data_IF_191253786215
#
_entry.id   IF_191253786215
#
_cell.length_a   1.000
_cell.length_b   1.000
_cell.length_c   1.000
_cell.angle_alpha   90.00
_cell.angle_beta   90.00
_cell.angle_gamma   90.00
#
_symmetry.space_group_name_H-M   'P 1'
#
loop_
_entity.id
_entity.type
_entity.pdbx_description
1 polymer ?
#
# COMPACT_ATOMS: atom_id res chain seq x y z
N UNK A 1 84.35 -15.31 40.87
CA UNK A 1 82.98 -14.60 41.05
C UNK A 1 82.17 -14.14 39.85
N UNK A 2 81.93 -14.37 38.83
CA UNK A 2 81.40 -14.15 37.60
C UNK A 2 79.90 -14.14 37.89
N UNK A 3 79.03 -13.07 37.86
CA UNK A 3 77.60 -12.72 37.66
C UNK A 3 76.90 -12.69 36.61
N UNK A 4 76.19 -13.55 36.55
CA UNK A 4 74.92 -13.80 35.46
C UNK A 4 74.20 -12.76 35.30
N UNK A 5 73.72 -11.67 34.52
CA UNK A 5 72.55 -11.39 34.32
C UNK A 5 71.67 -11.79 33.32
N UNK A 6 70.79 -11.95 33.77
CA UNK A 6 69.41 -12.85 33.13
C UNK A 6 68.92 -11.56 32.39
N UNK A 7 68.84 -11.17 31.02
CA UNK A 7 67.72 -10.61 30.83
C UNK A 7 66.83 -11.09 30.00
N UNK A 8 65.55 -10.72 30.66
CA UNK A 8 64.42 -10.72 30.77
C UNK A 8 63.51 -10.13 29.79
N UNK A 9 63.43 -10.64 28.43
CA UNK A 9 62.68 -10.07 27.19
C UNK A 9 61.59 -10.54 27.50
N UNK A 10 60.47 -9.00 27.18
CA UNK A 10 59.25 -8.79 27.48
C UNK A 10 58.63 -9.16 26.17
N UNK A 11 57.46 -9.90 25.26
CA UNK A 11 57.49 -10.34 24.24
C UNK A 11 56.04 -9.32 24.71
N UNK A 12 56.09 -8.26 23.89
CA UNK A 12 54.55 -7.28 23.43
C UNK A 12 53.70 -7.70 22.17
N UNK A 13 52.90 -8.63 22.95
CA UNK A 13 51.92 -9.62 21.79
C UNK A 13 51.27 -7.51 21.29
N UNK A 14 51.14 -7.34 20.90
CA UNK A 14 50.17 -6.50 20.07
C UNK A 14 49.33 -6.92 19.50
N UNK A 15 48.28 -7.30 20.42
CA UNK A 15 46.62 -8.12 19.62
C UNK A 15 46.25 -6.88 18.33
N UNK A 16 46.71 -7.47 17.46
CA UNK A 16 45.97 -6.19 16.38
C UNK A 16 44.58 -6.54 17.10
N UNK A 17 43.38 -6.10 17.64
CA UNK A 17 42.16 -5.92 17.38
C UNK A 17 41.74 -5.77 15.95
N UNK A 18 40.58 -6.47 14.56
CA UNK A 18 40.57 -6.12 13.38
C UNK A 18 39.63 -4.71 13.84
N UNK A 19 40.26 -3.71 13.18
CA UNK A 19 38.73 -2.57 13.30
C UNK A 19 37.89 -3.22 12.51
N UNK A 20 36.51 -3.14 13.73
CA UNK A 20 35.65 -3.68 13.13
C UNK A 20 34.91 -2.51 12.45
N UNK A 21 34.80 -2.18 11.44
CA UNK A 21 34.18 -1.11 10.89
C UNK A 21 32.37 -1.16 11.55
N UNK A 22 32.12 -0.17 11.91
CA UNK A 22 31.18 -0.16 12.74
C UNK A 22 30.33 0.69 11.68
N UNK A 23 29.11 -0.47 11.45
CA UNK A 23 28.42 0.29 9.84
C UNK A 23 27.45 1.54 10.75
N UNK A 24 26.83 2.38 10.19
CA UNK A 24 25.76 3.15 10.62
C UNK A 24 24.73 2.99 9.44
N UNK A 25 23.55 3.03 10.42
CA UNK A 25 22.33 3.18 10.09
C UNK A 25 22.08 3.78 9.18
N UNK A 26 21.96 5.18 9.52
CA UNK A 26 21.71 6.39 8.24
C UNK A 26 22.90 6.56 7.02
N UNK A 27 24.08 6.06 7.07
CA UNK A 27 24.29 5.67 5.88
C UNK A 27 23.90 4.80 5.01
N UNK A 28 23.39 3.35 5.65
CA UNK A 28 22.62 2.36 4.62
C UNK A 28 21.61 2.89 4.30
N UNK A 29 20.76 3.79 5.10
CA UNK A 29 19.26 4.46 4.68
C UNK A 29 19.86 5.11 3.64
N UNK A 30 20.79 5.98 3.18
CA UNK A 30 21.09 7.15 2.13
C UNK A 30 21.41 6.26 1.04
N UNK A 31 22.27 5.09 0.82
CA UNK A 31 22.97 3.85 0.04
C UNK A 31 21.60 3.32 -0.22
N UNK A 32 20.38 2.77 0.05
CA UNK A 32 19.14 2.14 0.05
C UNK A 32 18.78 3.60 -1.02
N UNK A 33 18.06 4.88 -0.40
CA UNK A 33 17.54 5.69 -1.05
C UNK A 33 18.20 5.63 -2.62
N UNK A 34 19.55 5.89 -2.60
CA UNK A 34 19.96 6.26 -3.91
C UNK A 34 19.78 5.15 -4.99
N UNK A 35 19.89 3.33 -4.24
CA UNK A 35 19.94 2.32 -5.08
C UNK A 35 18.16 2.28 -5.60
N UNK A 36 17.21 2.80 -4.91
CA UNK A 36 16.13 2.67 -5.15
C UNK A 36 15.84 3.80 -6.23
N UNK A 37 16.28 4.86 -6.17
CA UNK A 37 16.39 6.04 -7.30
C UNK A 37 16.65 5.54 -8.41
N UNK A 38 17.92 4.50 -8.24
CA UNK A 38 19.08 4.06 -9.22
C UNK A 38 18.08 3.15 -10.53
N UNK A 39 17.26 2.67 -9.45
CA UNK A 39 16.16 1.18 -9.93
C UNK A 39 15.34 1.86 -10.65
N UNK A 40 15.03 2.82 -10.04
CA UNK A 40 12.98 3.44 -10.74
C UNK A 40 14.22 4.31 -12.12
N UNK A 41 15.24 4.32 -12.55
CA UNK A 41 15.58 4.92 -13.72
C UNK A 41 14.39 4.13 -15.19
N UNK A 42 14.91 2.84 -14.15
CA UNK A 42 15.02 1.64 -16.02
C UNK A 42 13.69 1.14 -15.32
N UNK A 43 13.12 1.05 -14.41
CA UNK A 43 11.25 0.64 -13.86
C UNK A 43 10.03 2.23 -13.05
N UNK A 44 10.16 3.30 -13.77
CA UNK A 44 9.59 4.06 -12.95
C UNK A 44 8.35 4.14 -12.16
N UNK A 45 7.91 2.45 -12.03
CA UNK A 45 6.81 2.15 -11.11
C UNK A 45 7.25 1.54 -9.83
N UNK A 46 9.01 1.89 -9.74
CA UNK A 46 9.84 1.38 -8.85
C UNK A 46 9.34 2.22 -7.79
N UNK A 47 9.95 3.73 -8.01
CA UNK A 47 9.25 4.90 -7.21
C UNK A 47 8.26 5.95 -7.12
N UNK A 48 7.16 5.51 -6.43
CA UNK A 48 5.93 5.70 -6.46
C UNK A 48 6.00 7.69 -5.92
N UNK A 49 6.95 8.21 -4.51
CA UNK A 49 7.28 9.27 -4.41
C UNK A 49 8.50 9.49 -3.86
N UNK A 50 9.51 10.39 -3.79
CA UNK A 50 10.56 11.30 -3.06
C UNK A 50 10.28 12.38 -3.09
N UNK A 51 10.78 12.45 -1.62
CA UNK A 51 10.96 13.92 -1.02
C UNK A 51 11.79 13.94 -0.57
N UNK A 52 12.91 13.52 -0.63
CA UNK A 52 14.35 13.56 -0.26
C UNK A 52 15.17 14.43 -1.09
N UNK A 53 16.90 14.05 -0.40
CA UNK A 53 17.42 15.43 -0.60
C UNK A 53 17.27 15.51 -2.23
N UNK A 54 18.06 16.45 -3.02
CA UNK A 54 17.83 16.61 -4.67
C UNK A 54 19.05 15.41 -5.17
N UNK A 55 20.28 15.79 -5.07
CA UNK A 55 21.33 15.43 -4.59
C UNK A 55 21.90 13.81 -4.22
N UNK A 56 20.71 13.48 -3.98
CA UNK A 56 20.72 12.15 -4.15
C UNK A 56 20.06 11.43 -5.08
N UNK A 57 19.29 11.85 -5.94
CA UNK A 57 18.76 11.74 -7.81
C UNK A 57 20.20 11.18 -7.91
N UNK A 58 19.92 10.18 -9.05
CA UNK A 58 20.84 9.49 -9.83
C UNK A 58 21.66 10.75 -10.53
N UNK A 59 22.50 11.57 -10.92
CA UNK A 59 23.27 12.48 -11.75
C UNK A 59 23.37 12.19 -13.39
N UNK A 60 23.44 10.71 -13.34
CA UNK A 60 24.03 10.22 -14.70
C UNK A 60 23.22 9.45 -15.33
N UNK A 61 23.06 9.98 -16.78
CA UNK A 61 22.60 8.70 -17.66
C UNK A 61 21.97 7.31 -17.09
N UNK A 62 20.94 6.40 -17.00
CA UNK A 62 20.99 5.11 -16.59
C UNK A 62 21.79 4.53 -18.27
N UNK A 63 22.65 3.41 -17.81
CA UNK A 63 23.03 2.84 -18.55
C UNK A 63 22.23 1.66 -19.62
N UNK A 64 22.86 1.60 -20.58
CA UNK A 64 21.78 1.54 -21.96
C UNK A 64 21.33 -0.49 -21.64
N UNK A 65 22.44 -0.69 -20.82
CA UNK A 65 22.32 -2.36 -20.57
C UNK A 65 21.84 -2.39 -19.14
N UNK A 66 20.63 -2.80 -18.48
CA UNK A 66 20.19 -2.98 -17.16
C UNK A 66 21.40 -3.31 -16.45
N UNK A 67 22.10 -3.32 -15.27
CA UNK A 67 22.86 -3.80 -14.70
C UNK A 67 22.72 -4.21 -13.83
N UNK A 68 21.41 -5.48 -13.81
CA UNK A 68 20.99 -6.58 -12.91
C UNK A 68 21.60 -7.18 -11.73
N UNK A 69 22.93 -7.60 -11.98
CA UNK A 69 24.08 -8.12 -10.78
C UNK A 69 24.48 -7.20 -10.28
N UNK A 70 24.92 -5.78 -10.73
CA UNK A 70 25.64 -5.03 -9.76
C UNK A 70 24.30 -4.21 -8.84
N UNK A 71 23.23 -3.95 -9.31
CA UNK A 71 22.02 -3.64 -8.50
C UNK A 71 21.86 -4.99 -7.29
N UNK A 72 21.49 -5.85 -7.81
CA UNK A 72 21.50 -7.09 -7.07
C UNK A 72 22.37 -7.39 -5.71
N UNK A 73 23.30 -7.18 -6.49
CA UNK A 73 24.70 -7.28 -5.48
C UNK A 73 25.07 -5.77 -4.28
N UNK A 74 24.83 -5.01 -4.59
CA UNK A 74 24.47 -3.38 -4.20
C UNK A 74 23.26 -4.28 -3.04
N UNK A 75 22.37 -4.74 -3.26
CA UNK A 75 21.01 -5.10 -1.92
C UNK A 75 21.49 -6.06 -1.25
N UNK A 76 22.18 -7.05 -1.75
CA UNK A 76 22.83 -7.70 -0.76
C UNK A 76 24.11 -7.31 -0.20
N UNK A 77 24.93 -6.63 -0.59
CA UNK A 77 25.41 -5.90 0.62
C UNK A 77 24.95 -4.82 1.26
N UNK A 78 23.92 -4.65 1.00
CA UNK A 78 23.23 -3.10 2.33
C UNK A 78 22.60 -4.10 3.01
N UNK A 79 21.92 -5.15 3.12
CA UNK A 79 21.53 -6.19 3.64
C UNK A 79 22.10 -7.03 4.90
N UNK A 80 23.39 -7.48 4.01
CA UNK A 80 24.36 -7.72 5.22
C UNK A 80 25.09 -6.78 5.95
N UNK A 81 25.06 -5.83 5.47
CA UNK A 81 25.55 -4.58 6.68
C UNK A 81 24.05 -3.87 7.59
N UNK A 82 23.46 -4.02 7.27
CA UNK A 82 21.92 -4.48 8.44
C UNK A 82 22.26 -5.71 9.25
N UNK A 83 22.06 -6.85 8.80
CA UNK A 83 22.64 -8.08 9.93
C UNK A 83 23.65 -7.99 10.88
N UNK A 84 25.08 -7.31 10.31
CA UNK A 84 26.25 -7.41 11.19
C UNK A 84 25.40 -5.92 12.39
N UNK A 85 24.68 -5.17 11.93
CA UNK A 85 24.13 -4.37 12.98
C UNK A 85 23.14 -4.98 14.22
N UNK A 86 22.38 -5.84 13.16
CA UNK A 86 21.20 -6.18 14.63
C UNK A 86 22.56 -7.34 15.49
N UNK A 87 23.51 -7.98 15.13
CA UNK A 87 24.39 -8.84 15.59
C UNK A 87 25.05 -8.21 16.55
N UNK A 88 25.29 -6.94 16.54
CA UNK A 88 26.13 -6.28 17.18
C UNK A 88 25.37 -6.21 18.59
N UNK A 89 24.39 -6.05 18.77
CA UNK A 89 23.44 -5.73 19.93
C UNK A 89 23.76 -4.82 20.44
N UNK A 90 24.26 -3.43 19.90
CA UNK A 90 24.12 -1.94 20.35
C UNK A 90 22.88 -1.41 20.69
N UNK A 91 22.64 -1.53 22.06
CA UNK A 91 21.38 -0.74 22.78
C UNK A 91 20.86 0.73 22.14
N UNK A 92 21.99 1.34 21.45
CA UNK A 92 21.52 2.57 20.25
C UNK A 92 20.99 2.37 19.27
N UNK A 93 20.90 1.02 18.70
CA UNK A 93 20.36 0.77 17.77
C UNK A 93 19.14 0.70 17.61
N UNK A 94 18.49 1.05 16.91
CA UNK A 94 16.71 0.49 16.70
C UNK A 94 16.56 -1.04 15.51
N UNK A 95 16.18 -1.90 16.27
CA UNK A 95 15.95 -3.30 15.39
C UNK A 95 15.10 -3.53 14.53
N UNK A 96 13.98 -2.77 15.19
CA UNK A 96 12.78 -2.74 14.01
C UNK A 96 12.99 -1.70 12.95
N UNK A 97 13.72 -0.69 12.87
CA UNK A 97 13.93 0.35 12.03
C UNK A 97 14.94 -0.71 10.80
N UNK A 98 16.07 -1.30 11.47
CA UNK A 98 16.92 -2.33 10.56
C UNK A 98 16.15 -3.22 9.94
N UNK A 99 14.97 -3.88 11.02
CA UNK A 99 14.27 -5.65 10.59
C UNK A 99 13.62 -4.63 9.06
N UNK A 100 13.06 -3.64 9.63
CA UNK A 100 12.21 -3.16 8.34
C UNK A 100 13.06 -2.55 7.30
N UNK A 101 14.36 -2.13 7.10
CA UNK A 101 15.11 -2.23 5.84
C UNK A 101 15.48 -3.18 5.27
N UNK A 102 15.43 -4.34 6.00
CA UNK A 102 15.87 -5.37 5.22
C UNK A 102 15.01 -6.02 4.78
N UNK A 103 13.61 -5.86 5.01
CA UNK A 103 12.83 -6.44 4.30
C UNK A 103 12.61 -5.52 3.30
N UNK A 104 12.96 -4.24 2.71
CA UNK A 104 12.78 -3.52 2.11
C UNK A 104 13.70 -3.47 0.77
N UNK A 105 15.37 -4.46 1.17
CA UNK A 105 15.82 -4.29 0.52
C UNK A 105 16.04 -6.42 -0.05
N UNK A 106 15.16 -6.84 0.28
CA UNK A 106 14.45 -7.99 -0.02
C UNK A 106 13.67 -7.88 -1.36
N UNK A 107 12.71 -6.47 -0.95
CA UNK A 107 11.90 -6.11 -2.64
C UNK A 107 12.23 -5.54 -3.49
N UNK A 108 13.07 -4.71 -3.15
CA UNK A 108 13.91 -4.50 -3.67
C UNK A 108 15.11 -4.90 -4.74
N UNK A 109 15.37 -5.75 -4.34
CA UNK A 109 16.51 -6.81 -4.89
C UNK A 109 15.73 -7.98 -5.67
N UNK A 110 14.11 -8.11 -5.21
CA UNK A 110 13.60 -9.34 -5.90
C UNK A 110 13.11 -8.17 -7.10
N UNK A 111 12.20 -7.05 -7.19
CA UNK A 111 12.29 -6.14 -8.11
C UNK A 111 13.22 -6.22 -9.53
N UNK A 112 14.30 -6.23 -8.74
CA UNK A 112 15.68 -5.92 -9.69
C UNK A 112 15.63 -6.87 -10.13
N UNK A 113 15.53 -8.38 -9.99
CA UNK A 113 15.39 -9.54 -10.36
C UNK A 113 14.35 -9.64 -11.74
N UNK A 114 13.24 -9.51 -11.13
CA UNK A 114 12.18 -9.34 -12.11
C UNK A 114 12.40 -8.33 -13.23
N UNK A 115 12.78 -7.06 -13.16
CA UNK A 115 13.14 -6.43 -14.43
C UNK A 115 14.53 -7.32 -15.30
N UNK A 116 14.90 -7.57 -14.24
CA UNK A 116 16.04 -8.72 -15.61
C UNK A 116 15.67 -9.92 -15.94
N UNK A 117 14.05 -10.36 -16.34
CA UNK A 117 13.40 -11.38 -16.69
C UNK A 117 13.11 -12.60 -15.55
N UNK A 118 13.37 -12.71 -13.99
CA UNK A 118 13.43 -13.74 -13.55
C UNK A 118 11.68 -13.19 -12.87
N UNK A 119 10.75 -14.69 -13.15
CA UNK A 119 9.81 -14.95 -12.41
C UNK A 119 10.03 -15.74 -11.55
N UNK A 120 9.03 -15.27 -10.97
CA UNK A 120 8.11 -15.71 -9.32
C UNK A 120 6.52 -16.28 -9.54
N UNK A 121 6.23 -17.35 -8.61
CA UNK A 121 5.07 -17.77 -8.45
C UNK A 121 4.17 -16.59 -7.93
N UNK A 122 2.70 -16.21 -7.53
CA UNK A 122 2.00 -15.43 -7.16
C UNK A 122 2.55 -15.28 -5.83
N UNK A 123 2.66 -16.19 -5.42
CA UNK A 123 2.69 -16.20 -3.53
C UNK A 123 4.19 -16.02 -3.00
N UNK A 124 5.23 -16.51 -4.07
CA UNK A 124 6.38 -16.18 -3.45
C UNK A 124 6.89 -14.77 -4.18
N UNK A 125 5.82 -14.48 -4.59
CA UNK A 125 6.56 -12.75 -4.70
C UNK A 125 5.38 -11.81 -4.29
N UNK A 126 4.12 -12.13 -3.79
CA UNK A 126 4.23 -11.80 -2.72
C UNK A 126 4.80 -11.70 -1.36
N UNK A 127 5.70 -13.30 -0.57
CA UNK A 127 6.24 -12.69 0.33
C UNK A 127 7.38 -11.87 0.29
N UNK A 128 8.10 -11.83 -1.26
CA UNK A 128 9.32 -11.72 -1.28
C UNK A 128 9.01 -9.49 -1.23
N UNK A 129 7.93 -9.13 -1.87
CA UNK A 129 8.10 -8.27 -2.50
C UNK A 129 7.01 -7.29 -1.03
N UNK A 130 6.14 -8.25 -0.69
CA UNK A 130 5.29 -7.07 0.66
C UNK A 130 5.07 -7.95 1.75
N UNK A 131 5.91 -8.71 2.29
CA UNK A 131 5.88 -9.70 3.36
C UNK A 131 4.81 -10.64 3.70
N UNK A 132 4.35 -10.47 3.06
CA UNK A 132 2.55 -11.36 3.03
C UNK A 132 2.35 -12.49 2.36
N UNK A 133 1.40 -13.25 3.06
CA UNK A 133 1.04 -14.96 2.57
C UNK A 133 -0.04 -14.39 2.48
N UNK A 134 -0.47 -14.47 0.91
CA UNK A 134 -1.92 -14.45 0.68
C UNK A 134 -2.84 -15.57 0.97
N UNK A 135 -3.82 -15.86 1.54
CA UNK A 135 -5.05 -16.90 1.69
C UNK A 135 -5.22 -17.39 0.49
N UNK A 136 -5.48 -19.05 0.43
CA UNK A 136 -5.98 -19.74 -1.07
C UNK A 136 -7.51 -19.38 -0.45
N UNK A 137 -8.31 -19.43 -1.74
CA UNK A 137 -9.72 -19.28 -1.51
C UNK A 137 -10.38 -20.41 -2.59
N UNK A 138 -10.99 -21.31 -2.57
CA UNK A 138 -11.63 -21.75 -3.53
C UNK A 138 -12.78 -21.18 -4.14
N UNK A 139 -12.96 -21.58 -5.45
CA UNK A 139 -13.91 -21.01 -6.41
C UNK A 139 -14.97 -20.90 -5.64
N UNK A 140 -15.85 -22.20 -5.18
CA UNK A 140 -17.02 -22.62 -4.48
C UNK A 140 -16.99 -21.32 -3.15
N UNK A 141 -16.45 -20.72 -2.90
CA UNK A 141 -16.59 -19.41 -1.71
C UNK A 141 -17.01 -18.51 -2.74
N UNK A 142 -16.58 -18.11 -3.68
CA UNK A 142 -17.36 -17.10 -4.39
C UNK A 142 -18.83 -17.43 -5.34
N UNK A 143 -18.40 -18.63 -5.59
CA UNK A 143 -20.09 -19.34 -5.90
C UNK A 143 -21.03 -18.58 -5.06
N UNK A 144 -20.72 -18.89 -3.55
CA UNK A 144 -22.31 -18.31 -2.70
C UNK A 144 -22.39 -17.08 -2.19
N UNK A 145 -21.59 -16.65 -2.63
CA UNK A 145 -21.24 -15.06 -3.01
C UNK A 145 -22.08 -14.45 -3.82
N UNK A 146 -22.28 -14.91 -5.00
CA UNK A 146 -22.61 -14.94 -6.32
C UNK A 146 -24.17 -15.31 -6.27
N UNK A 147 -24.41 -16.45 -5.75
CA UNK A 147 -25.46 -17.17 -5.08
C UNK A 147 -26.61 -15.86 -4.60
N UNK A 148 -25.47 -15.29 -3.16
CA UNK A 148 -26.58 -14.18 -2.56
C UNK A 148 -26.51 -12.94 -3.51
N UNK A 149 -25.86 -12.53 -4.66
CA UNK A 149 -25.71 -11.44 -4.98
C UNK A 149 -26.74 -11.65 -6.13
N UNK A 150 -27.49 -13.06 -6.85
CA UNK A 150 -28.37 -13.28 -7.64
C UNK A 150 -29.48 -13.35 -7.10
N UNK A 151 -30.19 -13.25 -5.95
CA UNK A 151 -31.30 -13.19 -4.72
C UNK A 151 -31.24 -11.91 -4.71
N UNK A 152 -30.47 -11.16 -4.11
CA UNK A 152 -30.48 -9.74 -3.89
C UNK A 152 -30.94 -8.17 -4.97
N UNK A 153 -30.31 -8.90 -6.54
CA UNK A 153 -30.47 -8.20 -7.73
C UNK A 153 -31.38 -8.74 -8.51
N UNK A 154 -32.25 -7.60 -9.13
CA UNK A 154 -33.90 -8.14 -9.81
C UNK A 154 -33.17 -8.56 -11.67
N UNK A 155 -34.21 -9.16 -12.09
CA UNK A 155 -34.03 -9.30 -13.22
C UNK A 155 -33.94 -10.85 -13.79
N UNK A 156 -33.54 -11.00 -15.23
CA UNK A 156 -33.56 -12.35 -15.86
C UNK A 156 -32.18 -12.68 -16.74
N UNK A 157 -31.79 -11.23 -16.88
CA UNK A 157 -30.47 -11.41 -17.14
C UNK A 157 -29.10 -12.35 -16.36
N UNK A 158 -27.68 -12.52 -17.18
CA UNK A 158 -26.78 -12.69 -16.74
C UNK A 158 -26.14 -11.46 -15.09
N UNK A 159 -25.82 -12.73 -14.26
CA UNK A 159 -25.45 -11.28 -13.33
C UNK A 159 -25.04 -10.41 -12.97
N UNK A 160 -23.95 -10.29 -14.09
CA UNK A 160 -23.00 -9.15 -13.95
C UNK A 160 -23.85 -8.03 -15.06
N UNK A 161 -24.33 -8.36 -16.06
CA UNK A 161 -25.56 -7.32 -16.55
C UNK A 161 -26.51 -6.56 -15.28
N UNK A 162 -26.73 -7.34 -14.48
CA UNK A 162 -28.22 -7.03 -13.28
C UNK A 162 -27.41 -6.10 -12.32
N UNK A 163 -25.96 -6.78 -11.94
CA UNK A 163 -24.81 -5.65 -11.26
C UNK A 163 -25.05 -4.41 -12.14
N UNK A 164 -24.70 -4.08 -13.52
CA UNK A 164 -24.38 -2.97 -14.09
C UNK A 164 -25.79 -2.51 -13.97
N UNK A 165 -26.63 -2.81 -14.45
CA UNK A 165 -27.87 -2.23 -14.70
C UNK A 165 -28.36 -1.54 -12.70
N UNK A 166 -27.93 -2.22 -12.13
CA UNK A 166 -28.24 -1.72 -10.67
C UNK A 166 -27.33 -0.54 -10.42
N UNK A 167 -26.35 -0.47 -10.40
CA UNK A 167 -25.17 0.28 -10.23
C UNK A 167 -25.30 2.08 -11.08
N UNK A 168 -25.81 1.52 -12.50
CA UNK A 168 -26.09 2.59 -13.60
C UNK A 168 -26.99 3.59 -12.31
N UNK A 169 -27.82 3.10 -11.50
CA UNK A 169 -29.06 4.40 -10.87
C UNK A 169 -28.20 5.19 -9.69
N UNK A 170 -26.51 4.70 -9.59
CA UNK A 170 -25.49 5.43 -8.85
C UNK A 170 -24.96 6.01 -9.04
N UNK A 171 -24.63 6.05 -10.21
CA UNK A 171 -23.54 7.24 -11.04
C UNK A 171 -23.71 8.38 -10.58
N UNK A 172 -22.57 9.27 -10.52
CA UNK A 172 -22.75 10.85 -9.83
C UNK A 172 -22.95 11.40 -11.58
N UNK A 173 -23.62 12.49 -11.67
CA UNK A 173 -23.14 13.32 -13.06
C UNK A 173 -21.94 14.23 -12.83
N UNK A 174 -21.54 14.06 -14.05
CA UNK A 174 -20.42 14.55 -14.45
C UNK A 174 -20.12 16.07 -13.62
N UNK A 175 -21.10 16.98 -13.35
CA UNK A 175 -21.49 18.72 -12.97
C UNK A 175 -21.41 18.38 -11.60
N UNK A 176 -22.04 17.14 -11.20
CA UNK A 176 -21.56 16.81 -9.40
C UNK A 176 -20.83 16.58 -8.85
N UNK A 177 -19.77 15.56 -9.99
CA UNK A 177 -18.66 15.57 -9.01
C UNK A 177 -18.43 16.14 -8.04
N UNK A 178 -17.46 17.65 -8.36
CA UNK A 178 -17.13 18.45 -7.30
C UNK A 178 -17.85 17.92 -6.16
N UNK A 179 -19.08 18.95 -6.24
CA UNK A 179 -20.05 19.07 -5.31
C UNK A 179 -20.04 17.82 -4.07
N UNK A 180 -20.09 16.30 -4.63
CA UNK A 180 -19.92 15.18 -3.77
C UNK A 180 -18.54 14.99 -3.30
N UNK A 181 -17.86 15.27 -4.01
CA UNK A 181 -16.15 14.93 -3.32
C UNK A 181 -15.78 15.54 -2.70
N UNK A 182 -15.97 17.41 -2.58
CA UNK A 182 -15.82 17.59 -1.76
C UNK A 182 -16.53 17.94 -0.59
N UNK A 183 -17.56 17.50 -0.36
CA UNK A 183 -19.10 17.25 0.70
C UNK A 183 -18.22 15.58 1.22
N UNK A 184 -17.73 14.58 0.61
CA UNK A 184 -17.25 13.18 0.97
C UNK A 184 -15.71 13.77 1.65
N UNK A 185 -15.00 14.97 1.23
CA UNK A 185 -13.59 15.31 1.80
C UNK A 185 -13.69 16.25 3.15
N UNK A 186 -14.54 16.84 2.51
CA UNK A 186 -15.03 17.53 4.19
C UNK A 186 -15.18 16.67 5.23
N UNK A 187 -15.96 16.05 5.28
CA UNK A 187 -16.77 15.30 6.25
C UNK A 187 -15.48 14.53 6.53
N UNK A 188 -14.55 13.75 5.74
CA UNK A 188 -13.42 12.56 6.37
C UNK A 188 -12.61 13.66 7.02
N UNK A 189 -12.21 14.77 6.26
CA UNK A 189 -11.17 15.68 7.12
C UNK A 189 -11.76 16.17 8.55
N UNK A 190 -13.00 16.53 8.06
CA UNK A 190 -13.65 17.13 9.67
C UNK A 190 -13.39 16.08 11.19
N UNK A 191 -13.76 14.91 10.27
CA UNK A 191 -13.10 13.59 11.67
C UNK A 191 -12.34 13.25 11.98
N UNK A 192 -11.27 13.45 10.99
CA UNK A 192 -9.91 13.06 11.15
C UNK A 192 -9.14 13.56 11.96
N UNK A 193 -9.43 14.98 11.83
CA UNK A 193 -9.22 16.29 12.46
C UNK A 193 -9.58 16.52 13.72
N UNK A 194 -10.34 15.74 14.71
CA UNK A 194 -11.11 15.61 15.98
C UNK A 194 -9.97 14.74 16.43
N UNK A 195 -8.82 13.85 15.75
CA UNK A 195 -8.26 13.12 16.77
C UNK A 195 -7.06 12.96 16.25
N UNK A 196 -6.66 13.60 14.92
CA UNK A 196 -5.24 13.90 14.51
C UNK A 196 -5.20 15.44 14.54
N UNK A 197 -3.92 16.17 14.62
CA UNK A 197 -3.37 17.54 14.84
C UNK A 197 -2.66 17.29 13.49
N UNK A 198 -3.67 17.89 12.31
CA UNK A 198 -2.64 18.53 11.07
C UNK A 198 -2.21 19.91 11.09
N UNK A 199 -0.93 19.65 10.82
CA UNK A 199 -0.27 20.81 10.06
C UNK A 199 -0.79 22.05 9.53
N UNK A 200 -0.86 23.04 9.96
CA UNK A 200 -2.01 24.18 9.53
C UNK A 200 -1.88 24.69 8.18
N UNK A 201 -0.32 24.27 7.09
CA UNK A 201 -0.19 24.29 5.45
C UNK A 201 -0.56 23.00 5.18
N UNK A 202 -1.14 21.98 5.81
CA UNK A 202 -1.99 20.57 5.73
C UNK A 202 -2.97 20.75 4.45
N UNK A 203 -3.24 20.41 3.17
CA UNK A 203 -3.74 20.13 2.18
C UNK A 203 -3.46 19.35 1.15
N UNK A 204 -4.52 19.05 0.17
CA UNK A 204 -4.38 18.56 -1.06
C UNK A 204 -5.20 19.22 -2.02
N UNK A 205 -4.19 19.06 -3.47
CA UNK A 205 -5.58 19.44 -4.34
C UNK A 205 -5.87 18.43 -5.18
N UNK A 206 -7.17 18.45 -5.69
CA UNK A 206 -7.96 17.07 -6.40
C UNK A 206 -7.96 17.71 -7.23
N UNK A 207 -7.38 17.34 -8.55
CA UNK A 207 -7.44 16.90 -10.04
C UNK A 207 -8.39 15.78 -10.90
N UNK A 208 -8.70 16.41 -11.94
CA UNK A 208 -9.41 15.07 -13.10
C UNK A 208 -9.06 15.13 -14.07
N UNK A 209 -8.91 13.56 -14.28
CA UNK A 209 -7.85 13.17 -14.98
C UNK A 209 -8.09 12.34 -16.03
N UNK A 210 -7.79 11.46 -17.44
CA UNK A 210 -8.20 10.55 -18.70
C UNK A 210 -6.96 10.05 -18.45
N UNK A 211 -6.90 8.68 -19.23
CA UNK A 211 -5.97 7.98 -19.92
C UNK A 211 -5.03 7.63 -18.57
N UNK A 212 -5.74 6.90 -17.71
CA UNK A 212 -5.15 6.41 -16.66
C UNK A 212 -5.68 4.98 -16.28
N UNK A 213 -4.59 4.30 -15.61
CA UNK A 213 -4.91 2.52 -15.58
C UNK A 213 -5.64 2.59 -14.47
N UNK A 214 -5.33 3.31 -13.43
CA UNK A 214 -5.72 3.87 -11.95
C UNK A 214 -6.83 4.35 -11.70
N UNK A 215 -8.05 4.54 -11.02
CA UNK A 215 -9.03 5.23 -10.62
C UNK A 215 -8.96 6.46 -9.60
N UNK A 216 -7.91 6.44 -8.86
CA UNK A 216 -7.55 7.53 -8.07
C UNK A 216 -5.90 7.49 -7.79
N UNK A 217 -5.41 8.18 -7.48
CA UNK A 217 -3.90 8.71 -7.41
C UNK A 217 -3.46 9.87 -6.08
N UNK A 218 -3.01 9.14 -5.40
CA UNK A 218 -2.08 10.36 -4.32
C UNK A 218 -0.71 10.32 -4.49
N UNK A 219 -0.72 11.67 -4.98
CA UNK A 219 1.15 11.91 -5.44
C UNK A 219 1.48 13.11 -3.99
N UNK A 220 1.88 12.30 -3.06
CA UNK A 220 2.91 13.10 -1.79
C UNK A 220 4.06 13.71 -1.75
N UNK A 221 3.77 15.27 -2.02
CA UNK A 221 4.93 16.08 -2.28
C UNK A 221 5.87 16.71 -1.25
N UNK A 222 5.89 15.83 -0.18
CA UNK A 222 6.41 16.62 0.80
C UNK A 222 5.66 17.52 1.75
N UNK A 223 5.99 18.25 2.51
CA UNK A 223 5.00 18.90 3.52
C UNK A 223 3.94 19.37 4.07
N UNK A 224 3.68 18.26 4.05
CA UNK A 224 2.05 18.07 4.08
C UNK A 224 0.71 18.48 3.20
N UNK A 225 1.99 18.35 1.70
CA UNK A 225 0.82 18.49 0.56
C UNK A 225 0.81 17.41 -0.45
N UNK A 226 -0.47 16.94 -0.98
CA UNK A 226 -0.72 16.27 -2.14
C UNK A 226 -1.18 16.91 -3.29
N UNK A 227 -1.28 15.89 -4.24
CA UNK A 227 -1.64 16.85 -5.47
C UNK A 227 -2.42 14.77 -5.58
N UNK A 228 -4.03 14.91 -5.46
CA UNK A 228 -4.94 13.54 -5.87
C UNK A 228 -5.05 13.55 -7.13
N UNK A 229 -5.06 12.41 -8.10
CA UNK A 229 -5.94 12.82 -9.14
C UNK A 229 -7.08 11.78 -9.34
N UNK A 230 -8.24 12.01 -9.87
CA UNK A 230 -9.02 10.94 -9.95
C UNK A 230 -9.43 10.82 -11.72
N UNK A 231 -9.82 9.81 -11.92
CA UNK A 231 -9.65 9.08 -13.34
C UNK A 231 -11.10 9.03 -13.61
N UNK A 232 -11.65 9.79 -14.95
CA UNK A 232 -12.96 10.13 -14.89
C UNK A 232 -13.48 9.34 -16.45
N UNK A 233 -12.52 8.52 -17.40
CA UNK A 233 -12.40 7.64 -17.87
C UNK A 233 -14.13 7.12 -18.26
N UNK A 234 -13.98 6.50 -16.88
CA UNK A 234 -15.42 5.58 -16.56
C UNK A 234 -16.18 6.15 -15.51
N UNK A 235 -17.95 6.19 -15.86
CA UNK A 235 -18.68 6.79 -15.02
C UNK A 235 -18.41 6.33 -13.56
N UNK A 236 -18.22 7.59 -12.07
CA UNK A 236 -17.81 6.83 -11.00
C UNK A 236 -19.34 7.05 -10.02
N UNK A 237 -19.64 6.14 -9.41
CA UNK A 237 -20.65 5.87 -8.61
C UNK A 237 -20.35 6.72 -7.22
N UNK A 238 -21.12 6.81 -6.56
CA UNK A 238 -21.84 7.43 -5.55
C UNK A 238 -20.53 6.79 -4.48
N UNK A 239 -20.85 5.54 -3.82
CA UNK A 239 -19.97 4.87 -3.29
C UNK A 239 -17.76 5.57 -3.49
N UNK A 240 -17.91 5.67 -4.21
CA UNK A 240 -16.52 6.06 -4.69
C UNK A 240 -15.85 7.27 -4.21
N UNK A 241 -17.48 8.47 -3.89
CA UNK A 241 -16.63 9.72 -3.63
C UNK A 241 -16.09 9.64 -1.70
N UNK A 242 -16.72 8.48 -1.03
CA UNK A 242 -16.69 8.17 0.44
C UNK A 242 -14.97 7.31 0.32
N UNK A 243 -14.96 6.53 -0.98
CA UNK A 243 -14.08 5.89 -0.72
C UNK A 243 -12.53 6.46 -1.33
N UNK A 244 -12.73 7.19 -2.48
CA UNK A 244 -11.46 7.93 -2.87
C UNK A 244 -11.30 9.30 -2.18
N UNK A 245 -12.05 10.39 -0.93
CA UNK A 245 -12.23 11.01 -0.27
C UNK A 245 -11.16 10.69 1.04
N UNK A 246 -11.64 9.03 1.25
CA UNK A 246 -10.99 8.27 2.42
C UNK A 246 -9.58 7.86 2.25
N UNK A 247 -9.39 7.22 1.76
CA UNK A 247 -8.31 6.18 0.55
C UNK A 247 -7.15 7.49 0.38
N UNK A 248 -7.58 8.42 -0.13
CA UNK A 248 -5.99 8.41 -1.36
C UNK A 248 -6.19 10.23 -0.18
N UNK A 249 -7.17 10.51 1.05
CA UNK A 249 -7.48 11.83 1.43
C UNK A 249 -7.51 11.34 3.09
N UNK A 250 -8.54 11.17 3.26
CA UNK A 250 -8.03 11.21 5.06
C UNK A 250 -8.82 10.71 5.74
N UNK A 251 -8.21 9.34 6.58
CA UNK A 251 -6.70 9.39 6.81
C UNK A 251 -6.30 8.29 6.47
N UNK A 252 -6.56 8.78 4.75
CA UNK A 252 -5.80 7.27 3.79
C UNK A 252 -3.82 7.94 3.77
N UNK A 253 -3.63 7.78 2.05
CA UNK A 253 -2.40 8.10 1.53
C UNK A 253 -1.72 8.86 1.98
N UNK A 254 -3.07 10.72 2.07
CA UNK A 254 -2.31 11.61 2.60
C UNK A 254 -2.31 11.67 3.94
N UNK A 255 -2.52 11.57 4.57
CA UNK A 255 -2.14 11.29 5.76
C UNK A 255 -1.43 10.42 6.48
N UNK A 256 -1.21 9.36 6.28
CA UNK A 256 -0.09 8.17 6.09
C UNK A 256 1.15 8.76 5.91
N UNK A 257 1.47 8.92 4.45
CA UNK A 257 3.13 9.92 4.00
C UNK A 257 3.11 11.31 4.83
N UNK A 258 2.37 11.70 5.49
CA UNK A 258 2.58 13.40 6.15
C UNK A 258 2.69 12.71 7.52
N UNK A 259 2.03 11.54 8.35
CA UNK A 259 2.61 11.11 9.60
C UNK A 259 4.21 10.36 9.11
N UNK A 260 4.65 9.97 8.02
CA UNK A 260 5.81 9.15 7.90
C UNK A 260 6.70 10.09 8.16
N UNK A 261 6.31 11.09 7.33
CA UNK A 261 7.26 12.24 6.89
C UNK A 261 7.77 13.33 8.16
N UNK A 262 6.61 13.09 8.76
CA UNK A 262 6.72 14.26 10.55
C UNK A 262 7.26 13.44 11.00
N UNK A 263 7.60 12.14 11.41
CA UNK A 263 7.41 11.51 12.77
C UNK A 263 8.84 10.31 12.07
N UNK A 264 8.93 10.20 10.77
CA UNK A 264 10.34 9.25 10.66
C UNK A 264 11.24 10.10 10.13
N UNK A 265 10.80 10.77 8.50
CA UNK A 265 11.81 11.45 8.21
C UNK A 265 12.65 12.88 8.73
N UNK A 266 11.60 13.61 9.54
CA UNK A 266 11.74 15.16 10.12
C UNK A 266 12.39 14.67 11.08
N UNK A 267 11.49 14.36 12.14
CA UNK A 267 11.96 14.05 13.53
C UNK A 267 12.84 13.04 14.09
N UNK A 268 12.65 11.53 13.43
CA UNK A 268 14.11 10.71 13.63
C UNK A 268 15.04 10.72 12.76
N UNK A 269 15.24 11.59 11.41
CA UNK A 269 16.06 11.85 10.55
C UNK A 269 16.16 10.06 9.88
N UNK A 270 15.11 9.34 9.73
CA UNK A 270 14.97 7.94 9.27
C UNK A 270 14.84 7.75 7.37
N UNK A 271 15.51 9.02 7.11
CA UNK A 271 16.28 9.04 5.46
C UNK A 271 15.36 8.22 4.49
N UNK A 272 15.66 6.70 5.00
CA UNK A 272 14.71 5.83 4.15
C UNK A 272 13.16 5.77 3.96
N UNK A 273 12.49 6.34 4.70
CA UNK A 273 11.26 6.91 4.74
C UNK A 273 10.67 7.89 3.68
N UNK A 274 12.06 9.08 3.12
CA UNK A 274 12.08 9.74 1.83
C UNK A 274 11.74 9.27 0.48
N UNK A 275 11.97 8.11 0.04
CA UNK A 275 11.21 7.58 -0.67
C UNK A 275 10.36 6.84 -0.66
N UNK A 276 9.26 6.40 -1.19
CA UNK A 276 8.17 5.55 -1.66
C UNK A 276 8.48 4.57 -2.59
N UNK A 277 8.75 3.30 -2.27
CA UNK A 277 8.77 2.02 -3.26
C UNK A 277 7.53 1.54 -3.56
N UNK A 278 7.00 1.79 -4.27
CA UNK A 278 5.66 0.94 -4.88
C UNK A 278 5.86 -0.77 -4.52
N UNK A 279 6.41 -1.22 -4.92
CA UNK A 279 6.70 -2.63 -4.71
C UNK A 279 7.36 -3.05 -3.55
N UNK A 280 6.88 -2.57 -2.14
CA UNK A 280 7.58 -2.93 -1.09
C UNK A 280 6.70 -3.42 -0.28
N UNK A 281 6.81 -3.67 1.27
CA UNK A 281 6.28 -4.20 2.56
C UNK A 281 5.71 -2.73 2.94
N UNK A 282 6.11 -1.33 2.68
CA UNK A 282 5.60 -0.09 3.00
C UNK A 282 4.34 -0.04 2.50
N UNK A 283 4.00 -0.08 1.19
CA UNK A 283 3.05 0.05 0.24
C UNK A 283 1.85 -1.19 0.62
N UNK A 284 2.06 -2.48 1.10
CA UNK A 284 0.98 -3.47 1.87
C UNK A 284 0.48 -2.53 2.88
N UNK A 285 1.27 -2.35 3.68
CA UNK A 285 1.03 -1.43 4.70
C UNK A 285 -0.02 0.24 4.71
N UNK A 286 0.55 0.71 3.59
CA UNK A 286 -0.26 2.27 3.13
C UNK A 286 -1.33 1.84 2.36
N UNK A 287 -1.63 0.51 1.22
CA UNK A 287 -3.04 0.48 0.92
C UNK A 287 -3.54 -0.46 1.80
N UNK A 288 -3.09 -0.64 2.66
CA UNK A 288 -3.89 -1.67 3.87
C UNK A 288 -4.60 -0.61 5.02
N UNK A 289 -3.93 0.53 5.20
CA UNK A 289 -4.29 1.12 5.98
C UNK A 289 -4.93 2.19 5.45
N UNK A 290 -5.04 3.07 4.37
CA UNK A 290 -5.72 3.51 3.02
C UNK A 290 -7.46 3.24 3.16
N UNK A 291 -7.48 1.82 2.99
CA UNK A 291 -8.74 1.00 2.84
C UNK A 291 -9.36 0.98 4.33
N UNK A 292 -8.54 0.75 4.98
CA UNK A 292 -9.06 0.36 6.70
C UNK A 292 -9.50 2.15 7.34
N UNK A 293 -8.88 2.89 6.85
CA UNK A 293 -9.42 4.58 7.02
C UNK A 293 -10.91 5.08 6.50
N UNK A 294 -11.35 4.07 5.53
CA UNK A 294 -12.48 4.08 4.94
C UNK A 294 -13.66 4.26 6.19
N UNK A 295 -13.18 2.71 6.67
CA UNK A 295 -14.03 2.29 8.31
C UNK A 295 -14.01 3.27 9.49
N UNK A 296 -12.64 4.01 9.68
CA UNK A 296 -12.07 4.95 11.08
C UNK A 296 -13.21 5.90 10.71
N UNK A 297 -13.27 6.69 9.54
CA UNK A 297 -14.59 8.24 9.50
C UNK A 297 -15.39 7.49 9.34
N UNK A 298 -16.00 6.49 8.74
CA UNK A 298 -17.33 6.09 8.04
C UNK A 298 -17.67 4.39 8.82
N UNK A 299 -17.41 4.17 10.09
CA UNK A 299 -17.70 2.86 10.75
C UNK A 299 -19.15 2.52 10.65
N UNK A 300 -19.13 1.20 10.38
CA UNK A 300 -20.76 -0.30 9.72
C UNK A 300 -21.86 1.48 9.29
N UNK A 301 -23.18 1.40 10.17
CA UNK A 301 -24.08 2.18 9.59
C UNK A 301 -24.00 3.68 9.64
N UNK A 302 -22.68 4.16 10.14
CA UNK A 302 -22.66 5.65 9.70
C UNK A 302 -22.44 5.95 8.07
N UNK A 303 -21.44 5.19 7.65
CA UNK A 303 -21.18 4.96 5.86
C UNK A 303 -22.80 5.09 5.61
N UNK A 304 -23.42 4.44 5.62
CA UNK A 304 -25.21 4.13 5.21
C UNK A 304 -25.73 4.93 5.30
N UNK A 305 -25.93 5.65 6.32
CA UNK A 305 -26.48 6.62 6.73
C UNK A 305 -26.33 7.81 5.96
N UNK A 306 -24.74 8.46 5.74
CA UNK A 306 -24.02 9.50 5.26
C UNK A 306 -24.41 9.38 3.83
N UNK A 307 -24.26 8.79 3.41
CA UNK A 307 -24.61 7.94 2.02
C UNK A 307 -26.09 8.76 1.57
N UNK A 308 -27.38 7.97 2.65
CA UNK A 308 -28.57 7.61 1.96
C UNK A 308 -28.78 9.56 2.57
N UNK A 309 -28.48 10.02 3.82
CA UNK A 309 -29.03 11.59 4.37
C UNK A 309 -28.05 12.65 3.77
N UNK A 310 -27.35 12.35 3.25
CA UNK A 310 -26.00 13.45 2.48
C UNK A 310 -26.02 13.28 0.74
N UNK A 311 -25.06 12.26 0.24
CA UNK A 311 -24.54 12.04 -0.51
C UNK A 311 -25.50 11.68 -1.42
N UNK A 312 -26.70 10.84 -1.40
CA UNK A 312 -28.15 10.56 -2.39
C UNK A 312 -28.84 12.09 -2.64
N UNK A 313 -29.12 12.82 -1.89
CA UNK A 313 -29.91 14.14 -1.85
C UNK A 313 -29.12 14.93 -2.88
N UNK A 314 -27.43 14.95 -2.64
CA UNK A 314 -27.05 16.06 -4.13
C UNK A 314 -26.97 15.80 -5.35
N UNK A 315 -27.31 14.62 -5.56
CA UNK A 315 -27.37 13.49 -6.81
C UNK A 315 -28.54 13.10 -7.31
N UNK A 316 -29.92 13.33 -6.55
CA UNK A 316 -31.48 13.04 -6.69
C UNK A 316 -31.44 11.73 -6.43
N UNK A 317 -30.73 10.92 -5.68
CA UNK A 317 -30.92 9.42 -5.51
C UNK A 317 -31.79 9.20 -4.72
N UNK A 318 -32.56 8.35 -5.07
CA UNK A 318 -33.86 8.29 -3.93
C UNK A 318 -33.14 7.22 -2.65
N UNK A 319 -33.34 7.75 -1.58
CA UNK A 319 -33.45 7.41 -0.06
C UNK A 319 -33.37 5.98 0.16
N UNK A 320 -34.50 5.77 -0.41
CA UNK A 320 -35.06 3.93 -0.19
C UNK A 320 -33.97 3.33 -0.97
N UNK A 321 -33.32 3.51 -1.90
CA UNK A 321 -32.49 2.37 -2.35
C UNK A 321 -31.20 2.16 -1.21
N UNK A 322 -30.76 2.55 -0.04
CA UNK A 322 -29.68 2.52 0.53
C UNK A 322 -29.54 1.74 1.41
N UNK A 323 -30.36 1.18 1.62
CA UNK A 323 -30.02 -0.06 2.28
C UNK A 323 -29.62 -1.30 1.07
N UNK A 324 -30.29 -1.59 -0.11
CA UNK A 324 -30.00 -2.40 -1.03
C UNK A 324 -28.78 -2.26 -1.51
N UNK A 325 -28.60 -0.94 -1.84
CA UNK A 325 -27.46 -0.20 -2.32
C UNK A 325 -25.74 -0.84 -1.14
N UNK A 326 -26.22 -0.75 0.32
CA UNK A 326 -25.27 -1.15 1.00
C UNK A 326 -24.98 -2.37 0.75
N UNK A 327 -25.97 -3.38 0.85
CA UNK A 327 -25.89 -5.20 1.03
C UNK A 327 -25.14 -5.36 -0.46
N UNK A 328 -25.53 -4.86 -1.42
CA UNK A 328 -24.40 -5.12 -2.69
C UNK A 328 -23.20 -4.30 -2.53
N UNK A 329 -22.49 -3.39 -1.95
CA UNK A 329 -21.43 -3.18 -1.63
C UNK A 329 -20.90 -4.00 -0.76
N UNK A 330 -21.36 -4.64 0.33
CA UNK A 330 -20.76 -5.70 1.08
C UNK A 330 -20.49 -7.09 0.43
N UNK A 331 -21.52 -7.66 -0.41
CA UNK A 331 -21.17 -8.43 -0.98
C UNK A 331 -20.34 -8.20 -2.09
N UNK A 332 -20.26 -7.49 -2.87
CA UNK A 332 -18.93 -6.95 -3.88
C UNK A 332 -17.71 -6.71 -2.69
N UNK A 333 -17.60 -6.03 -2.15
CA UNK A 333 -16.62 -5.96 -1.20
C UNK A 333 -15.44 -7.17 -0.82
N UNK A 334 -16.60 -8.59 -0.75
CA UNK A 334 -15.99 -10.15 -0.37
C UNK A 334 -15.76 -10.76 -1.36
N UNK A 335 -16.42 -10.49 -2.58
CA UNK A 335 -16.42 -11.00 -3.74
C UNK A 335 -14.50 -10.23 -4.83
N UNK A 336 -14.49 -9.34 -4.00
CA UNK A 336 -12.59 -9.25 -4.34
C UNK A 336 -11.74 -9.47 -4.50
N UNK A 337 -12.13 -10.48 -3.06
CA UNK A 337 -10.78 -11.50 -3.02
C UNK A 337 -10.86 -12.32 -4.14
N UNK A 338 -11.45 -12.66 -4.89
CA UNK A 338 -11.52 -13.34 -6.53
C UNK A 338 -10.47 -12.96 -7.12
N UNK A 339 -10.26 -11.49 -7.23
CA UNK A 339 -8.77 -11.16 -8.22
C UNK A 339 -7.93 -11.22 -7.34
N UNK A 340 -7.80 -12.06 -6.17
CA UNK A 340 -6.53 -12.78 -6.10
C UNK A 340 -6.48 -14.10 -6.68
N UNK A 341 -7.53 -15.00 -6.88
CA UNK A 341 -7.33 -15.95 -7.23
C UNK A 341 -7.39 -16.14 -9.18
N UNK A 342 -7.58 -14.63 -9.45
CA UNK A 342 -7.92 -15.01 -10.84
C UNK A 342 -6.39 -14.54 -11.06
N UNK A 343 -5.38 -13.60 -9.87
CA UNK A 343 -3.73 -13.14 -10.27
C UNK A 343 -3.40 -14.31 -10.55
N UNK A 344 -3.40 -15.27 -9.32
CA UNK A 344 -2.54 -16.27 -9.03
C UNK A 344 -2.67 -17.41 -9.71
N UNK A 345 -3.70 -17.23 -10.44
CA UNK A 345 -3.87 -18.51 -11.10
C UNK A 345 -3.97 -18.07 -12.20
N UNK A 346 -3.40 -17.18 -13.38
CA UNK A 346 -3.20 -16.34 -14.18
C UNK A 346 -1.64 -16.02 -14.50
N UNK A 347 -1.29 -15.90 -13.46
CA UNK A 347 0.59 -15.29 -13.41
C UNK A 347 1.36 -16.68 -12.99
N UNK A 348 0.63 -17.77 -12.76
CA UNK A 348 1.35 -18.97 -12.39
C UNK A 348 1.23 -19.88 -13.30
N UNK A 349 0.27 -19.42 -15.00
CA UNK A 349 0.03 -19.68 -16.35
C UNK A 349 -0.79 -21.02 -15.82
N UNK A 350 -1.74 -21.14 -14.84
CA UNK A 350 -2.70 -22.26 -14.69
C UNK A 350 -4.00 -21.78 -15.86
N UNK A 351 -4.27 -20.83 -15.85
CA UNK A 351 -5.33 -20.35 -16.85
C UNK A 351 -4.56 -18.85 -17.93
N UNK A 352 -5.17 -19.31 -18.96
CA UNK A 352 -5.18 -18.58 -19.99
C UNK A 352 -5.71 -17.40 -19.78
N UNK A 353 -5.76 -16.22 -21.09
CA UNK A 353 -5.93 -14.68 -20.89
C UNK A 353 -7.53 -14.52 -20.99
N UNK A 354 -8.09 -15.36 -21.99
CA UNK A 354 -9.89 -15.37 -22.02
C UNK A 354 -10.39 -15.57 -20.89
N UNK A 355 -9.74 -17.25 -20.38
CA UNK A 355 -10.22 -17.64 -19.25
C UNK A 355 -10.04 -16.56 -17.61
N UNK A 356 -8.94 -15.98 -17.53
CA UNK A 356 -9.24 -14.74 -16.42
C UNK A 356 -9.43 -14.05 -16.87
N UNK A 357 -10.47 -13.36 -18.22
CA UNK A 357 -11.23 -12.18 -18.74
C UNK A 357 -12.43 -12.90 -18.01
N UNK A 358 -12.86 -14.40 -18.53
CA UNK A 358 -14.24 -14.90 -18.44
C UNK A 358 -14.46 -15.14 -16.68
N UNK A 359 -13.56 -15.04 -15.78
CA UNK A 359 -13.25 -15.27 -14.10
C UNK A 359 -13.85 -13.69 -13.87
N UNK A 360 -12.91 -13.26 -14.47
CA UNK A 360 -13.38 -11.40 -14.33
C UNK A 360 -14.63 -11.20 -13.93
N UNK A 361 -15.65 -11.18 -15.16
CA UNK A 361 -16.37 -11.01 -15.71
C UNK A 361 -17.89 -11.84 -14.72
N UNK A 362 -17.31 -13.04 -14.15
CA UNK A 362 -17.93 -13.37 -13.78
C UNK A 362 -18.18 -13.37 -12.07
N UNK A 363 -17.06 -13.37 -11.54
CA UNK A 363 -16.96 -13.44 -9.79
C UNK A 363 -16.11 -11.93 -9.46
N UNK A 364 -15.69 -10.66 -10.42
CA UNK A 364 -16.06 -9.68 -10.16
C UNK A 364 -16.98 -8.75 -11.02
N UNK A 365 -17.94 -9.46 -11.28
CA UNK A 365 -19.20 -8.90 -11.83
C UNK A 365 -18.67 -7.65 -12.99
N UNK A 366 -17.30 -7.87 -13.80
CA UNK A 366 -17.66 -6.50 -14.64
C UNK A 366 -18.51 -7.12 -16.00
N UNK A 367 -18.45 -6.19 -16.64
CA UNK A 367 -18.67 -6.64 -17.90
C UNK A 367 -17.94 -6.79 -18.97
N UNK A 368 -18.32 -7.43 -20.17
CA UNK A 368 -17.29 -8.23 -20.93
C UNK A 368 -16.08 -6.71 -21.80
N UNK A 369 -17.09 -5.63 -21.72
CA UNK A 369 -16.66 -4.43 -22.52
C UNK A 369 -15.20 -4.40 -21.18
N UNK A 370 -15.50 -3.94 -20.12
CA UNK A 370 -14.71 -3.49 -19.06
C UNK A 370 -13.81 -4.46 -18.49
N UNK A 371 -13.90 -5.98 -18.72
CA UNK A 371 -13.34 -6.80 -17.87
C UNK A 371 -11.82 -7.01 -18.41
N UNK A 372 -11.50 -6.61 -19.54
CA UNK A 372 -10.27 -6.24 -19.93
C UNK A 372 -9.43 -5.51 -18.75
N UNK A 373 -9.54 -4.32 -18.25
CA UNK A 373 -8.85 -3.13 -17.32
C UNK A 373 -8.40 -4.23 -16.07
N UNK A 374 -9.07 -4.99 -15.43
CA UNK A 374 -8.44 -5.63 -13.91
C UNK A 374 -7.59 -6.74 -14.61
N UNK A 375 -7.76 -7.16 -15.92
CA UNK A 375 -6.46 -8.40 -16.14
C UNK A 375 -5.07 -7.32 -16.60
N UNK A 376 -5.17 -6.11 -17.36
CA UNK A 376 -4.25 -5.01 -17.66
C UNK A 376 -4.06 -4.70 -16.12
N UNK A 377 -4.46 -4.41 -15.35
CA UNK A 377 -3.99 -4.16 -13.83
C UNK A 377 -3.31 -4.97 -13.45
N UNK A 378 -3.39 -6.49 -12.99
CA UNK A 378 -2.74 -7.81 -13.19
C UNK A 378 -1.13 -7.88 -13.47
N UNK A 379 -1.60 -7.77 -15.10
CA UNK A 379 -0.45 -7.63 -15.91
C UNK A 379 0.68 -7.11 -15.57
N UNK A 380 0.26 -5.52 -15.33
CA UNK A 380 1.05 -4.67 -14.64
C UNK A 380 1.57 -4.53 -12.99
N UNK A 381 0.58 -4.77 -12.72
CA UNK A 381 0.83 -4.66 -10.71
C UNK A 381 1.58 -6.22 -10.28
N UNK A 382 0.82 -7.10 -11.25
CA UNK A 382 0.97 -8.80 -10.45
C UNK A 382 0.13 -8.98 -9.47
N UNK A 383 1.16 -9.14 -8.19
CA UNK A 383 0.57 -9.52 -6.58
C UNK A 383 0.25 -8.70 -5.55
N UNK A 384 0.52 -7.23 -6.29
CA UNK A 384 0.15 -5.86 -5.38
C UNK A 384 -1.35 -6.16 -5.15
N UNK A 385 -2.35 -6.72 -6.01
CA UNK A 385 -3.61 -6.61 -5.95
C UNK A 385 -4.06 -7.35 -4.56
N UNK A 386 -3.49 -7.58 -3.40
CA UNK A 386 -3.38 -8.47 -2.12
C UNK A 386 -3.10 -7.10 -1.45
N UNK A 387 -2.91 -6.00 -1.71
CA UNK A 387 -2.06 -5.11 -0.43
C UNK A 387 -3.99 -4.10 -0.30
N UNK A 388 -5.05 -4.24 -1.54
CA UNK A 388 -6.37 -3.65 -1.69
C UNK A 388 -6.88 -4.64 -0.23
N UNK A 389 -6.66 -5.55 -0.25
CA UNK A 389 -7.46 -6.77 0.45
C UNK A 389 -7.22 -7.10 1.52
N UNK A 390 -5.93 -7.87 1.51
CA UNK A 390 -6.05 -8.57 2.70
C UNK A 390 -4.73 -7.59 3.55
N UNK A 391 -4.33 -6.49 2.77
CA UNK A 391 -3.86 -5.69 3.70
C UNK A 391 -4.83 -4.86 4.79
N UNK A 392 -6.49 -4.18 3.82
CA UNK A 392 -7.05 -3.81 5.18
C UNK A 392 -7.55 -4.99 6.13
N UNK A 393 -7.58 -6.38 6.05
CA UNK A 393 -7.70 -7.10 6.95
C UNK A 393 -6.51 -7.35 7.50
N UNK A 394 -5.80 -7.38 7.84
CA UNK A 394 -4.32 -7.18 8.50
C UNK A 394 -4.86 -6.34 9.30
N UNK A 395 -4.24 -5.39 8.36
CA UNK A 395 -4.64 -3.92 9.43
C UNK A 395 -5.90 -3.73 10.17
N UNK A 396 -7.35 -4.27 10.22
CA UNK A 396 -8.28 -4.57 10.91
C UNK A 396 -7.85 -5.58 11.76
N UNK A 397 -7.28 -6.09 11.43
CA UNK A 397 -7.08 -7.69 12.71
C UNK A 397 -6.37 -6.94 13.79
N UNK A 398 -4.64 -6.74 12.93
CA UNK A 398 -4.15 -5.44 14.01
C UNK A 398 -4.72 -4.38 15.31
N UNK A 399 -5.43 -3.83 14.79
CA UNK A 399 -6.60 -2.59 15.31
C UNK A 399 -6.97 -3.66 16.21
N UNK A 400 -7.99 -4.45 15.75
CA UNK A 400 -8.75 -5.47 16.89
C UNK A 400 -7.79 -5.88 18.33
N UNK A 401 -6.39 -6.68 17.59
CA UNK A 401 -5.78 -7.32 18.73
C UNK A 401 -5.31 -6.53 19.54
N UNK A 402 -5.06 -5.28 19.38
CA UNK A 402 -4.58 -3.86 19.77
C UNK A 402 -5.60 -3.26 20.97
N UNK A 403 -6.86 -3.55 20.67
CA UNK A 403 -7.97 -3.11 21.46
C UNK A 403 -8.97 -1.89 21.10
N UNK A 404 -8.53 -1.61 19.49
CA UNK A 404 -9.46 -1.11 19.24
C UNK A 404 -11.07 -1.10 19.14
N UNK A 405 -11.88 -0.39 19.82
CA UNK A 405 -13.55 -0.56 19.80
C UNK A 405 -14.14 0.79 19.23
N UNK A 406 -14.76 0.74 18.37
CA UNK A 406 -15.66 1.24 17.67
C UNK A 406 -16.44 2.41 18.78
N UNK A 407 -16.89 1.58 19.95
CA UNK A 407 -17.49 2.32 21.06
C UNK A 407 -16.29 3.27 21.83
N UNK A 408 -15.34 3.51 21.56
CA UNK A 408 -13.84 3.80 22.21
C UNK A 408 -13.26 4.63 20.98
N UNK A 409 -13.89 5.98 20.30
CA UNK A 409 -13.10 6.35 18.98
C UNK A 409 -11.83 6.98 19.69
N UNK A 410 -11.71 7.66 20.61
CA UNK A 410 -10.59 8.44 21.19
C UNK A 410 -9.01 7.08 21.03
N UNK A 411 -9.12 6.33 22.02
CA UNK A 411 -8.35 4.80 21.70
C UNK A 411 -8.26 4.36 20.34
N UNK A 412 -9.05 4.14 19.43
CA UNK A 412 -9.32 3.29 17.89
C UNK A 412 -8.50 4.21 17.31
N UNK A 413 -8.73 5.78 17.37
CA UNK A 413 -7.58 6.41 16.87
C UNK A 413 -6.39 6.84 16.98
N UNK A 414 -6.28 6.77 18.42
CA UNK A 414 -5.05 6.60 19.15
C UNK A 414 -3.94 4.80 18.30
N UNK A 415 -5.01 4.16 18.49
CA UNK A 415 -3.88 2.76 17.90
C UNK A 415 -3.96 3.14 16.41
N UNK A 416 -4.88 3.65 15.59
CA UNK A 416 -4.04 3.83 14.25
C UNK A 416 -3.25 4.91 14.07
N UNK A 417 -3.74 6.30 14.54
CA UNK A 417 -2.13 7.02 14.64
C UNK A 417 -0.95 6.55 14.54
N UNK A 418 -0.67 5.99 16.18
CA UNK A 418 0.59 4.38 15.86
C UNK A 418 1.10 3.96 15.02
N UNK A 419 -0.50 2.98 14.54
CA UNK A 419 0.08 2.43 13.04
C UNK A 419 0.79 3.45 12.05
N UNK A 420 0.09 3.94 11.47
CA UNK A 420 0.31 5.23 10.61
C UNK A 420 1.73 5.90 10.66
N UNK A 421 1.92 6.15 12.13
CA UNK A 421 3.19 6.85 12.62
C UNK A 421 4.65 6.27 12.69
N UNK A 422 4.34 4.36 12.37
CA UNK A 422 5.62 3.66 12.90
C UNK A 422 5.75 2.44 11.76
N UNK A 423 7.02 2.06 11.23
CA UNK A 423 7.21 1.01 10.40
C UNK A 423 6.79 -0.24 10.75
N UNK A 424 5.57 -0.40 9.80
CA UNK A 424 4.98 -1.91 10.12
C UNK A 424 5.27 -2.37 8.89
N UNK A 425 5.27 -3.94 8.59
CA UNK A 425 5.05 -4.78 7.93
C UNK A 425 3.87 -6.04 8.22
N UNK A 426 3.81 -6.20 7.45
CA UNK A 426 2.32 -7.75 7.28
C UNK A 426 2.80 -8.58 8.34
N UNK A 427 3.83 -8.93 8.47
CA UNK A 427 4.37 -10.30 9.61
C UNK A 427 4.36 -9.80 10.97
N UNK A 428 4.74 -8.03 10.81
CA UNK A 428 5.02 -7.25 12.17
C UNK A 428 3.35 -7.09 12.50
N UNK A 429 2.72 -6.65 11.81
CA UNK A 429 1.31 -6.46 11.75
C UNK A 429 0.30 -7.92 12.88
N UNK A 430 1.26 -9.21 12.73
CA UNK A 430 0.80 -10.13 13.50
C UNK A 430 1.17 -10.80 14.47
N UNK A 431 2.12 -9.82 14.94
CA UNK A 431 2.39 -9.81 16.67
C UNK A 431 1.75 -8.99 17.27
#
# INVERSE_FOLDING_TARGET
>A
MKKIVTALVCLFLSSCSPNSKTHNIDTIAEEYVRLVLQVGQYDSAVVDAYFGPEEWKPSEQKAVVFPQETLVHSANDLYDKCTILLESKNPNVNASRIEMLQKQLIALRTKVEMIGGKTYSFDEEAALLYDAEPPFYPLSYFDKLLDEMYQLLDGDAVLSSRYTTFMEQFIIPKDMLDSVFNVATAESRAITKQYLDLPTQENFVLEYVNDKVWSGYNYYQGDSQSLIQINTDFPIHIDRAIDLASHEGYPGHHIYMMLLDQNLVNTKGWMEYSVYPLFSPLSFISEGSANYGIDMVFPGEKRLAFERDVLFPIVEISKKKAQKFHKVQELKAKLKYAENEIARRYLNGVIGKEEAIGMIETYLLFSPKKAIQPLNFIETNRSYVINYNLGRDQVANHMKLSGADPELPEKRWEIFKELLSNPYSSSTLKK
#
